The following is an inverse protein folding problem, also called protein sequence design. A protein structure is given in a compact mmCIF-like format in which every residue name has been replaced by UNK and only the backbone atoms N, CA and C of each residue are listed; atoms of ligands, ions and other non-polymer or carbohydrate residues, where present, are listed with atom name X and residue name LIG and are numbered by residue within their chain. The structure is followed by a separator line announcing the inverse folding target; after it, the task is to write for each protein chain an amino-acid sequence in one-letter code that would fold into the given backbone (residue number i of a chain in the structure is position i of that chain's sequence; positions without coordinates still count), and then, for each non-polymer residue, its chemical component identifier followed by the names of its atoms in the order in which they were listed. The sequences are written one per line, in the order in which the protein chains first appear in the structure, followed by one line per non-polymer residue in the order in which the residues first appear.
data_IF_590067211304
#
_entry.id   IF_590067211304
#
_cell.length_a   1.000
_cell.length_b   1.000
_cell.length_c   1.000
_cell.angle_alpha   90.00
_cell.angle_beta   90.00
_cell.angle_gamma   90.00
#
_symmetry.space_group_name_H-M   'P 1'
#
loop_
_entity.id
_entity.type
_entity.pdbx_description
1 polymer ?
#
# COMPACT_ATOMS: atom_id res chain seq x y z
N UNK A 1 9.18 -1.25 -5.20
CA UNK A 1 8.45 -2.54 -4.83
C UNK A 1 7.04 -2.49 -5.33
N UNK A 2 6.04 -1.89 -5.74
CA UNK A 2 5.02 -1.99 -6.49
C UNK A 2 5.06 -1.79 -8.21
N UNK A 3 5.77 -0.48 -8.30
CA UNK A 3 6.14 -0.19 -9.63
C UNK A 3 7.27 -1.02 -10.52
N UNK A 4 8.17 -1.06 -9.44
CA UNK A 4 9.14 -2.12 -10.27
C UNK A 4 9.09 -3.58 -9.95
N UNK A 5 7.92 -3.99 -9.69
CA UNK A 5 7.62 -5.40 -9.97
C UNK A 5 7.86 -6.51 -8.81
N UNK A 6 8.85 -5.80 -8.02
CA UNK A 6 9.10 -6.76 -6.50
C UNK A 6 8.33 -7.06 -5.84
N UNK A 7 7.09 -6.78 -5.49
CA UNK A 7 5.94 -7.47 -5.35
C UNK A 7 5.83 -8.72 -6.27
N UNK A 8 5.81 -8.72 -7.02
CA UNK A 8 5.50 -9.94 -7.95
C UNK A 8 6.25 -10.69 -8.19
N UNK A 9 7.94 -10.42 -8.12
CA UNK A 9 8.95 -11.56 -7.42
C UNK A 9 8.60 -12.31 -6.46
N UNK A 10 8.21 -11.48 -5.06
CA UNK A 10 7.96 -11.92 -3.74
C UNK A 10 6.89 -13.00 -3.76
N UNK A 11 6.01 -12.80 -4.83
CA UNK A 11 4.36 -13.62 -4.39
C UNK A 11 5.04 -14.72 -5.51
N UNK A 12 5.99 -15.09 -6.46
CA UNK A 12 6.24 -15.87 -7.32
C UNK A 12 7.58 -16.50 -6.08
N UNK A 13 7.75 -16.04 -5.48
CA UNK A 13 9.15 -16.95 -4.29
C UNK A 13 8.21 -17.46 -3.41
N UNK A 14 7.13 -17.25 -3.45
CA UNK A 14 6.19 -17.99 -1.75
C UNK A 14 5.49 -16.99 -0.98
N UNK A 15 5.18 -15.47 -1.28
CA UNK A 15 5.06 -14.62 -0.30
C UNK A 15 3.24 -14.63 -0.32
N UNK A 16 2.68 -14.48 0.28
CA UNK A 16 1.43 -14.92 0.37
C UNK A 16 0.30 -13.61 0.95
N UNK A 17 0.74 -13.03 1.65
CA UNK A 17 0.06 -11.53 2.15
C UNK A 17 1.49 -10.25 2.34
N UNK A 18 0.54 -9.30 2.61
CA UNK A 18 1.53 -8.02 2.99
C UNK A 18 0.77 -7.51 4.05
N UNK A 19 1.37 -6.43 4.88
CA UNK A 19 0.99 -5.98 5.62
C UNK A 19 1.75 -4.46 5.68
N UNK A 20 0.68 -3.60 5.77
CA UNK A 20 1.65 -1.97 5.55
C UNK A 20 0.61 -1.44 6.95
N UNK A 21 1.68 -0.68 7.65
CA UNK A 21 1.54 0.31 8.38
C UNK A 21 1.37 1.85 8.67
N UNK A 22 1.07 2.77 8.85
CA UNK A 22 1.49 4.54 8.52
C UNK A 22 2.65 4.59 8.44
N UNK A 23 3.68 4.32 9.56
CA UNK A 23 5.03 4.32 9.62
C UNK A 23 5.87 4.15 8.76
N UNK A 24 5.43 3.15 7.75
CA UNK A 24 6.15 2.35 6.33
C UNK A 24 5.74 3.22 5.23
N UNK A 25 4.24 3.69 5.11
CA UNK A 25 4.27 4.84 3.92
C UNK A 25 5.01 5.78 4.22
N UNK A 26 4.77 6.66 5.67
CA UNK A 26 5.71 7.77 5.76
C UNK A 26 6.93 7.57 5.61
N UNK A 27 7.67 6.52 5.80
CA UNK A 27 9.29 6.67 5.24
C UNK A 27 9.37 6.34 3.93
N UNK A 28 8.69 5.60 3.37
CA UNK A 28 8.23 6.04 1.66
C UNK A 28 8.36 6.90 0.80
N UNK A 29 7.04 8.00 1.28
CA UNK A 29 6.57 9.08 0.97
C UNK A 29 7.91 10.10 1.24
N UNK A 30 8.39 10.12 2.23
CA UNK A 30 9.30 11.18 2.97
C UNK A 30 11.08 10.66 2.51
N UNK A 31 11.03 9.62 1.98
CA UNK A 31 12.63 9.22 1.44
C UNK A 31 12.77 8.24 0.44
N UNK A 32 12.09 9.19 -0.54
CA UNK A 32 11.95 8.55 -1.83
C UNK A 32 11.18 9.27 -2.93
N UNK A 33 11.35 9.94 -4.19
CA UNK A 33 10.84 9.86 -5.43
C UNK A 33 9.22 10.34 -6.11
N UNK A 34 9.16 8.77 -5.74
CA UNK A 34 8.09 7.96 -6.19
C UNK A 34 6.69 8.73 -5.87
N UNK A 35 6.68 9.43 -4.96
CA UNK A 35 4.96 10.19 -4.75
C UNK A 35 5.45 11.59 -5.37
N UNK A 36 6.09 11.78 -5.69
CA UNK A 36 6.58 13.36 -5.97
C UNK A 36 5.35 14.19 -7.38
N UNK A 37 5.09 13.26 -8.12
CA UNK A 37 3.91 13.48 -9.24
C UNK A 37 2.62 13.34 -8.96
N UNK A 38 2.40 12.46 -7.87
CA UNK A 38 1.24 12.18 -7.33
C UNK A 38 0.85 13.55 -6.33
N UNK A 39 1.70 13.65 -5.24
CA UNK A 39 1.45 14.44 -4.23
C UNK A 39 1.41 16.11 -5.31
N UNK A 40 2.12 16.26 -6.16
CA UNK A 40 1.97 17.60 -7.11
C UNK A 40 0.13 17.76 -7.67
N UNK A 41 -0.46 15.97 -8.24
CA UNK A 41 -1.66 16.43 -8.26
C UNK A 41 -2.74 16.97 -7.17
N UNK A 42 -2.48 16.79 -5.90
CA UNK A 42 -3.18 16.95 -4.77
C UNK A 42 -3.10 18.70 -4.41
N UNK A 43 -2.50 19.41 -4.76
CA UNK A 43 -2.33 20.74 -5.01
C UNK A 43 -1.96 21.32 -3.31
N UNK A 44 -2.45 22.16 -3.23
CA UNK A 44 -2.87 22.52 -1.70
C UNK A 44 -3.56 21.70 -0.49
N UNK A 45 -3.91 20.61 -0.79
CA UNK A 45 -4.61 20.00 -0.02
C UNK A 45 -4.05 19.16 1.16
N UNK A 46 -4.98 19.38 2.04
CA UNK A 46 -4.86 18.56 3.94
C UNK A 46 -3.67 17.30 3.58
N UNK A 47 -2.56 17.33 4.63
CA UNK A 47 -1.50 16.59 4.62
C UNK A 47 -1.97 14.94 4.68
N UNK A 48 -2.83 15.20 5.43
CA UNK A 48 -4.02 13.84 6.13
C UNK A 48 -4.68 13.05 4.90
N UNK A 49 -5.21 13.51 3.99
CA UNK A 49 -5.94 13.22 2.77
C UNK A 49 -5.11 13.06 1.46
N UNK A 50 -3.59 13.73 1.35
CA UNK A 50 -3.08 13.45 0.81
C UNK A 50 -2.49 11.49 1.10
N UNK A 51 -1.99 11.60 1.87
CA UNK A 51 -1.53 10.58 2.71
C UNK A 51 -2.22 9.18 2.71
N UNK A 52 -4.01 9.45 2.62
CA UNK A 52 -4.77 8.30 2.78
C UNK A 52 -5.15 7.97 1.29
N UNK A 53 -5.17 9.21 0.30
CA UNK A 53 -5.12 9.00 -1.08
C UNK A 53 -4.14 7.89 -1.90
N UNK A 54 -2.91 8.08 -1.35
CA UNK A 54 -1.75 7.44 -1.55
C UNK A 54 -1.69 6.18 -1.06
N UNK A 55 -1.94 6.22 0.37
CA UNK A 55 -1.95 4.79 0.99
C UNK A 55 -2.76 3.42 0.53
N UNK A 56 -4.09 4.35 0.07
CA UNK A 56 -5.26 3.42 -0.61
C UNK A 56 -4.62 3.02 -1.90
N UNK A 57 -4.31 4.15 -2.55
CA UNK A 57 -3.73 3.28 -4.32
C UNK A 57 -2.74 2.24 -4.60
N UNK A 58 -1.94 2.43 -3.67
CA UNK A 58 -0.41 1.60 -3.09
C UNK A 58 -1.10 0.01 -2.71
N UNK A 59 -1.86 0.37 -1.55
CA UNK A 59 -2.81 -0.99 -1.01
C UNK A 59 -3.71 -1.53 -2.23
N UNK A 60 -4.42 -0.62 -3.32
CA UNK A 60 -5.36 -0.95 -4.24
C UNK A 60 -4.08 -1.92 -5.08
N UNK A 61 -3.53 -1.35 -5.56
CA UNK A 61 -1.79 -1.65 -6.21
C UNK A 61 -1.34 -3.43 -5.60
N UNK A 62 -1.16 -3.55 -4.74
CA UNK A 62 -0.68 -4.74 -3.79
C UNK A 62 -1.84 -5.48 -3.86
N UNK A 63 -3.10 -5.08 -3.41
CA UNK A 63 -4.56 -6.48 -3.77
C UNK A 63 -4.58 -6.66 -5.08
N UNK A 64 -4.12 -6.28 -6.08
CA UNK A 64 -4.34 -6.10 -7.69
C UNK A 64 -2.80 -7.60 -7.53
N UNK A 65 -2.09 -7.18 -7.11
CA UNK A 65 -0.76 -8.25 -7.52
C UNK A 65 -1.51 -9.83 -6.71
N UNK A 66 -1.58 -9.79 -5.65
CA UNK A 66 -2.33 -10.83 -4.53
C UNK A 66 -3.33 -11.41 -5.07
N UNK A 67 -4.16 -10.88 -5.82
CA UNK A 67 -5.49 -11.37 -5.97
C UNK A 67 -5.70 -12.90 -6.90
N UNK A 68 -4.68 -12.96 -7.75
CA UNK A 68 -4.01 -14.10 -7.87
C UNK A 68 -3.64 -15.30 -7.08
N UNK A 69 -3.48 -14.85 -5.94
CA UNK A 69 -2.91 -15.44 -4.62
C UNK A 69 -4.37 -15.62 -4.30
N UNK A 70 -4.70 -14.67 -3.49
CA UNK A 70 -6.28 -15.06 -2.97
C UNK A 70 -7.49 -15.89 -3.54
N UNK A 71 -7.70 -15.74 -5.13
CA UNK A 71 -8.46 -16.92 -6.11
C UNK A 71 -7.83 -18.09 -6.11
N UNK A 72 -6.65 -18.41 -6.25
CA UNK A 72 -5.85 -19.91 -6.02
C UNK A 72 -6.27 -20.59 -4.89
N UNK A 73 -5.91 -19.71 -3.56
CA UNK A 73 -6.22 -20.18 -2.14
C UNK A 73 -7.30 -20.27 -1.92
N UNK A 74 -8.70 -19.90 -3.02
CA UNK A 74 -9.95 -19.91 -2.26
C UNK A 74 -10.59 -18.74 -1.06
N UNK A 75 -9.46 -18.16 -1.00
CA UNK A 75 -9.55 -16.34 -0.08
C UNK A 75 -8.66 -16.96 1.76
N UNK A 76 -8.12 -18.16 1.39
CA UNK A 76 -7.27 -18.50 2.70
C UNK A 76 -5.73 -16.96 2.84
N UNK A 77 -5.36 -17.06 1.08
CA UNK A 77 -4.42 -16.04 1.39
C UNK A 77 -4.51 -14.88 0.63
N UNK A 78 -4.00 -14.04 -0.06
CA UNK A 78 -3.80 -12.98 -0.89
C UNK A 78 -4.65 -11.91 -0.47
N UNK A 79 -4.54 -11.51 0.99
CA UNK A 79 -4.71 -10.16 1.61
C UNK A 79 -3.56 -9.27 1.69
N UNK A 80 -4.15 -8.21 1.76
CA UNK A 80 -3.40 -6.71 1.74
C UNK A 80 -3.34 -6.49 2.68
N UNK A 81 -3.27 -6.05 4.75
CA UNK A 81 -3.68 -5.05 5.63
C UNK A 81 -3.10 -3.46 5.82
N UNK A 82 -4.32 -3.13 5.75
CA UNK A 82 -3.96 -1.53 6.07
C UNK A 82 -4.25 -1.35 7.62
N UNK A 83 -3.41 -0.68 8.27
CA UNK A 83 -3.26 -0.36 9.29
C UNK A 83 -3.86 0.89 9.50
N UNK A 84 -5.01 1.14 10.51
CA UNK A 84 -5.60 2.77 10.71
C UNK A 84 -4.48 3.55 11.36
N UNK A 85 -4.10 5.06 11.42
CA UNK A 85 -3.93 5.64 12.29
C UNK A 85 -3.99 5.36 13.73
N UNK A 86 -3.10 5.39 14.58
CA UNK A 86 -3.43 4.88 16.25
C UNK A 86 -4.27 6.22 16.56
N UNK A 87 -4.43 7.44 15.94
CA UNK A 87 -4.82 8.55 16.36
C UNK A 87 -6.42 8.69 16.70
N UNK A 88 -6.59 7.63 15.17
CA UNK A 88 -8.18 7.35 14.95
C UNK A 88 -8.88 5.91 16.15
N UNK A 89 -7.81 5.59 16.29
CA UNK A 89 -8.15 3.89 17.66
C UNK A 89 -9.24 4.28 18.77
N UNK A 90 -9.47 6.11 18.95
CA UNK A 90 -10.04 6.07 20.19
C UNK A 90 -11.34 6.93 20.06
N UNK A 91 -11.70 7.53 18.62
CA UNK A 91 -12.89 7.54 17.87
C UNK A 91 -14.77 6.54 18.67
#
# INVERSE_FOLDING_TARGET
MLTGGGLRELVASGIRGVTSNPSIFEKAIADSNLYDDDIAQFGDGDAASIFEALAISDIQSAADILGSVYFSSIGEDGYVSLEISPEMANE
#
